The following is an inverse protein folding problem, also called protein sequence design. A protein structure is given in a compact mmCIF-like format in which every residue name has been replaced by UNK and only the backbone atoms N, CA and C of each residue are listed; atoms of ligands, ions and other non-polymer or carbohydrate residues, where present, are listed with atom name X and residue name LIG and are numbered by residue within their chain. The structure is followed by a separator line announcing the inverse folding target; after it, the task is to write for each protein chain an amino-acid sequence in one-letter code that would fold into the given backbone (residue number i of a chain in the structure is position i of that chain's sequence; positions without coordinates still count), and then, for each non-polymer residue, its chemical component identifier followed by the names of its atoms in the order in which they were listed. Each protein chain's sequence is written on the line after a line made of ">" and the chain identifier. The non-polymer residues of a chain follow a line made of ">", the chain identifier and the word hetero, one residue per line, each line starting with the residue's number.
data_IF_366671892096
#
_entry.id   IF_366671892096
#
_cell.length_a   1.000
_cell.length_b   1.000
_cell.length_c   1.000
_cell.angle_alpha   90.00
_cell.angle_beta   90.00
_cell.angle_gamma   90.00
#
_symmetry.space_group_name_H-M   'P 1'
#
loop_
_entity.id
_entity.type
_entity.pdbx_description
1 polymer ?
#
# COMPACT_ATOMS: atom_id res chain seq x y z
N UNK A 1 40.59 -25.07 12.26
CA UNK A 1 38.55 -24.20 12.37
C UNK A 1 39.12 -22.73 12.13
N UNK A 2 39.77 -22.36 11.61
CA UNK A 2 39.42 -20.82 11.42
C UNK A 2 38.91 -20.09 10.04
N UNK A 3 39.72 -20.83 8.78
CA UNK A 3 39.65 -20.35 7.28
C UNK A 3 37.75 -20.50 7.13
N UNK A 4 36.79 -21.00 7.61
CA UNK A 4 35.63 -21.54 7.33
C UNK A 4 35.00 -20.64 8.10
N UNK A 5 35.09 -19.90 8.73
CA UNK A 5 34.52 -18.37 9.59
C UNK A 5 35.00 -17.43 8.82
N UNK A 6 36.08 -17.03 8.53
CA UNK A 6 36.42 -16.04 7.27
C UNK A 6 35.66 -16.03 6.17
N UNK A 7 35.55 -16.83 5.54
CA UNK A 7 34.74 -16.76 4.60
C UNK A 7 33.65 -16.43 4.63
N UNK A 8 32.84 -17.01 5.37
CA UNK A 8 31.56 -16.86 5.74
C UNK A 8 31.04 -15.23 6.09
N UNK A 9 32.30 -14.78 7.12
CA UNK A 9 31.85 -13.39 6.95
C UNK A 9 32.41 -12.40 6.14
N UNK A 10 33.32 -12.72 5.11
CA UNK A 10 33.99 -12.41 3.91
C UNK A 10 32.40 -11.93 2.97
N UNK A 11 31.72 -12.91 2.89
CA UNK A 11 30.59 -13.36 1.93
C UNK A 11 29.44 -12.09 2.65
N UNK A 12 29.27 -12.34 4.12
CA UNK A 12 28.28 -12.02 4.76
C UNK A 12 28.42 -9.84 3.89
N UNK A 13 29.56 -9.74 4.83
CA UNK A 13 30.13 -8.53 4.41
C UNK A 13 29.84 -8.01 2.81
N UNK A 14 30.04 -8.36 1.68
CA UNK A 14 29.95 -8.25 0.37
C UNK A 14 28.68 -8.33 0.04
N UNK A 15 27.51 -9.08 0.60
CA UNK A 15 26.05 -8.80 0.48
C UNK A 15 25.59 -7.77 1.02
N UNK A 16 25.72 -7.70 2.40
CA UNK A 16 25.30 -6.25 2.99
C UNK A 16 25.83 -5.32 1.79
N UNK A 17 27.25 -5.00 1.48
CA UNK A 17 27.19 -4.05 0.90
C UNK A 17 26.36 -3.81 -0.50
N UNK A 18 26.51 -4.94 -0.80
CA UNK A 18 25.80 -4.80 -2.07
C UNK A 18 24.27 -4.49 -2.29
N UNK A 19 23.67 -5.03 -1.21
CA UNK A 19 22.44 -4.53 -0.74
C UNK A 19 22.02 -2.84 -0.36
N UNK A 20 23.34 -2.33 0.13
CA UNK A 20 23.90 -1.05 0.12
C UNK A 20 23.65 -0.62 -0.92
N UNK A 21 24.22 -0.55 -2.07
CA UNK A 21 24.72 -0.08 -2.83
C UNK A 21 22.97 0.03 -3.87
N UNK A 22 22.34 -1.54 -3.76
CA UNK A 22 20.95 -1.34 -4.07
C UNK A 22 20.24 -0.15 -3.52
N UNK A 23 19.86 -0.40 -2.57
CA UNK A 23 18.72 0.67 -1.48
C UNK A 23 19.48 2.21 -1.91
N UNK A 24 21.06 2.16 -1.86
CA UNK A 24 21.07 4.02 -2.89
C UNK A 24 20.99 3.98 -4.16
N UNK A 25 20.97 3.22 -5.22
CA UNK A 25 20.06 3.37 -5.94
C UNK A 25 18.65 3.35 -6.42
N UNK A 26 18.25 2.88 -5.32
CA UNK A 26 16.58 2.79 -5.81
C UNK A 26 16.16 4.35 -5.36
N UNK A 27 17.04 4.76 -3.69
CA UNK A 27 16.71 6.12 -3.71
C UNK A 27 16.66 7.36 -4.23
N UNK A 28 17.67 7.16 -5.35
CA UNK A 28 18.09 7.63 -5.97
C UNK A 28 17.30 8.13 -7.36
N UNK A 29 16.74 6.18 -7.91
CA UNK A 29 15.53 6.38 -8.41
C UNK A 29 13.97 7.03 -8.21
N UNK A 30 14.10 6.53 -6.59
CA UNK A 30 12.33 7.82 -6.18
C UNK A 30 12.66 8.91 -6.43
N UNK A 31 13.94 9.34 -6.13
CA UNK A 31 14.09 11.04 -6.34
C UNK A 31 13.42 11.85 -7.81
N UNK A 32 14.46 10.80 -8.56
CA UNK A 32 14.29 11.02 -10.14
C UNK A 32 12.85 11.10 -10.32
N UNK A 33 12.16 10.01 -10.08
CA UNK A 33 10.45 9.70 -10.50
C UNK A 33 9.74 10.87 -9.58
N UNK A 34 9.67 11.30 -8.52
CA UNK A 34 9.44 11.82 -7.72
C UNK A 34 9.44 13.61 -8.59
N UNK A 35 10.59 13.81 -8.75
CA UNK A 35 11.09 15.22 -9.63
C UNK A 35 10.70 14.99 -10.67
N UNK A 36 10.38 14.07 -11.83
CA UNK A 36 9.11 14.25 -12.74
C UNK A 36 8.06 14.45 -12.57
N UNK A 37 7.19 14.34 -12.07
CA UNK A 37 5.58 14.87 -11.40
C UNK A 37 5.62 16.24 -11.34
N UNK A 38 4.56 16.44 -11.68
CA UNK A 38 4.33 17.79 -12.05
C UNK A 38 3.53 18.65 -11.05
N UNK A 39 2.49 18.22 -9.92
CA UNK A 39 1.73 18.17 -8.78
C UNK A 39 2.73 19.16 -7.51
N UNK A 40 3.30 19.75 -7.36
CA UNK A 40 3.96 19.69 -6.53
C UNK A 40 3.35 19.38 -5.01
N UNK A 41 1.93 19.54 -4.73
CA UNK A 41 1.33 19.79 -2.94
C UNK A 41 1.68 17.75 -3.22
N UNK A 42 1.20 17.24 -4.06
CA UNK A 42 1.19 15.77 -3.89
C UNK A 42 2.42 15.45 -3.51
N UNK A 43 4.11 16.27 -4.45
CA UNK A 43 5.37 15.42 -3.75
C UNK A 43 5.60 16.02 -2.64
N UNK A 44 4.85 17.13 -2.03
CA UNK A 44 5.40 17.50 -0.83
C UNK A 44 4.11 16.44 0.82
N UNK A 45 3.05 15.81 0.39
CA UNK A 45 2.53 15.87 0.49
C UNK A 45 1.92 14.30 1.12
N UNK A 46 1.87 13.68 1.90
CA UNK A 46 1.70 12.38 2.52
C UNK A 46 1.24 11.63 1.38
N UNK A 47 0.44 11.76 0.51
CA UNK A 47 0.38 10.81 -0.42
C UNK A 47 1.54 10.65 -1.86
N UNK A 48 3.02 11.42 -1.59
CA UNK A 48 4.05 11.25 -2.40
C UNK A 48 4.70 9.93 -2.68
N UNK A 49 4.35 8.64 -2.09
CA UNK A 49 4.24 7.37 -2.48
C UNK A 49 3.57 6.71 -3.58
N UNK A 50 2.36 7.17 -2.78
CA UNK A 50 1.11 6.60 -4.08
C UNK A 50 1.61 7.22 -5.39
N UNK A 51 1.67 8.94 -5.35
CA UNK A 51 2.19 9.19 -6.35
C UNK A 51 2.90 8.90 -7.25
N UNK A 52 4.17 8.67 -6.93
CA UNK A 52 5.05 8.18 -7.71
C UNK A 52 4.96 6.98 -8.74
N UNK A 53 4.03 5.98 -7.37
CA UNK A 53 3.65 4.58 -7.99
C UNK A 53 2.47 4.60 -8.79
N UNK A 54 1.94 5.98 -9.23
CA UNK A 54 0.54 6.29 -10.39
C UNK A 54 -0.62 5.88 -9.62
N UNK A 55 -0.95 5.46 -8.24
CA UNK A 55 -1.93 5.16 -7.59
C UNK A 55 -2.90 6.22 -7.08
N UNK A 56 -1.90 7.74 -7.24
CA UNK A 56 -3.08 8.97 -7.07
C UNK A 56 -2.49 10.41 -8.53
N UNK A 57 -3.41 10.77 -8.52
CA UNK A 57 -3.09 12.12 -9.92
C UNK A 57 -4.14 13.18 -9.16
N UNK A 58 -3.51 14.25 -10.13
CA UNK A 58 -4.76 15.65 -9.78
C UNK A 58 -5.92 15.52 -11.19
N UNK A 59 -6.56 15.87 -11.25
CA UNK A 59 -7.73 15.85 -12.51
C UNK A 59 -8.49 16.96 -11.98
N UNK A 60 -8.80 18.25 -12.70
CA UNK A 60 -9.69 19.01 -12.37
C UNK A 60 -9.86 19.29 -10.77
N UNK A 61 -8.45 19.94 -9.87
CA UNK A 61 -8.55 20.17 -8.74
C UNK A 61 -8.81 19.41 -7.68
N UNK A 62 -9.46 17.86 -8.24
CA UNK A 62 -9.43 16.64 -7.61
C UNK A 62 -8.16 15.67 -7.26
N UNK A 63 -7.69 15.08 -6.01
CA UNK A 63 -6.95 14.02 -5.89
C UNK A 63 -7.62 12.53 -6.60
N UNK A 64 -7.49 12.02 -7.54
CA UNK A 64 -8.06 10.91 -8.23
C UNK A 64 -7.02 9.07 -7.62
N UNK A 65 -7.92 8.70 -6.92
CA UNK A 65 -7.02 7.29 -6.19
C UNK A 65 -7.87 6.39 -7.29
N UNK A 66 -6.76 5.93 -7.42
CA UNK A 66 -6.89 4.21 -8.17
C UNK A 66 -5.94 3.21 -7.68
N UNK A 67 -6.31 2.55 -6.73
CA UNK A 67 -5.48 1.05 -6.02
C UNK A 67 -6.10 -0.28 -6.66
N UNK A 68 -5.73 -0.99 -7.40
CA UNK A 68 -5.94 -2.42 -7.69
C UNK A 68 -5.23 -3.35 -6.55
N UNK A 69 -5.73 -3.55 -5.87
CA UNK A 69 -5.45 -4.73 -4.79
C UNK A 69 -5.27 -6.08 -5.38
N UNK A 70 -4.60 -7.24 -4.87
CA UNK A 70 -4.65 -8.38 -5.56
C UNK A 70 -5.24 -9.22 -4.50
N UNK A 71 -6.53 -10.13 -4.44
CA UNK A 71 -6.84 -10.88 -3.44
C UNK A 71 -6.55 -12.27 -2.97
N UNK A 72 -4.98 -12.21 -3.04
CA UNK A 72 -4.03 -13.03 -2.61
C UNK A 72 -3.86 -12.71 -1.27
N UNK A 73 -4.58 -13.27 -0.48
CA UNK A 73 -3.85 -13.29 1.31
C UNK A 73 -2.53 -14.27 0.98
N UNK A 74 -1.84 -15.16 2.05
CA UNK A 74 -0.58 -15.99 1.90
C UNK A 74 -1.35 -17.25 1.86
N UNK A 75 -0.53 -17.33 0.25
CA UNK A 75 -1.29 -18.25 -0.75
C UNK A 75 -2.35 -18.60 -0.33
N UNK A 76 -3.71 -18.44 -0.76
CA UNK A 76 -5.23 -18.95 -0.06
C UNK A 76 -5.54 -19.69 -1.42
N UNK A 77 -5.08 -20.01 -2.50
CA UNK A 77 -5.17 -21.41 -3.99
C UNK A 77 -6.27 -20.62 -4.44
N UNK A 78 -6.45 -19.15 -4.18
CA UNK A 78 -7.44 -18.35 -5.30
C UNK A 78 -6.85 -18.16 -6.64
N UNK A 79 -7.39 -18.42 -7.44
CA UNK A 79 -6.68 -18.45 -8.85
C UNK A 79 -6.07 -17.17 -9.01
N UNK A 80 -4.98 -16.88 -9.86
CA UNK A 80 -3.98 -15.79 -9.83
C UNK A 80 -4.76 -14.46 -10.55
N UNK A 81 -6.17 -14.34 -11.12
CA UNK A 81 -6.68 -13.88 -11.84
C UNK A 81 -7.53 -12.74 -10.97
N UNK A 82 -7.70 -13.02 -9.74
CA UNK A 82 -8.80 -12.16 -8.93
C UNK A 82 -8.09 -10.74 -8.51
N UNK A 83 -8.86 -9.68 -8.59
CA UNK A 83 -8.41 -8.47 -8.24
C UNK A 83 -9.71 -7.47 -7.84
N UNK A 84 -9.31 -6.40 -6.75
CA UNK A 84 -10.22 -5.46 -6.17
C UNK A 84 -10.01 -4.24 -6.72
N UNK A 85 -10.41 -3.49 -6.87
CA UNK A 85 -10.02 -2.39 -7.48
C UNK A 85 -11.01 -0.74 -6.85
N UNK A 86 -10.32 -0.52 -5.97
CA UNK A 86 -10.60 0.52 -5.13
C UNK A 86 -10.35 2.05 -5.80
N UNK A 87 -11.30 2.73 -6.00
CA UNK A 87 -10.72 4.19 -6.25
C UNK A 87 -11.90 5.11 -5.52
N UNK A 88 -11.34 6.30 -5.33
CA UNK A 88 -11.80 7.21 -4.25
C UNK A 88 -11.57 9.12 -5.45
N UNK A 89 -11.96 9.74 -4.74
CA UNK A 89 -11.35 11.08 -5.12
C UNK A 89 -12.06 11.95 -3.51
N UNK A 90 -11.07 12.66 -3.74
CA UNK A 90 -10.50 13.79 -2.67
C UNK A 90 -10.43 15.39 -2.97
N UNK A 91 -10.73 16.31 -2.44
CA UNK A 91 -10.57 17.76 -2.88
C UNK A 91 -8.75 17.72 -2.72
N UNK A 92 -8.15 18.61 -3.57
CA UNK A 92 -6.62 18.76 -3.48
C UNK A 92 -6.92 20.49 -2.75
N UNK A 93 -6.32 20.23 -1.79
CA UNK A 93 -6.21 21.61 -0.81
C UNK A 93 -4.73 21.56 -0.80
N UNK A 94 -3.95 22.90 -0.08
CA UNK A 94 -2.98 23.57 0.52
C UNK A 94 -2.90 24.71 1.54
N UNK A 95 -2.14 24.01 2.54
CA UNK A 95 -1.65 22.38 2.81
C UNK A 95 -2.80 21.26 2.58
N UNK A 96 -2.22 19.88 2.23
CA UNK A 96 -2.82 18.48 1.97
C UNK A 96 -2.90 18.26 3.53
N UNK A 97 -4.58 17.75 3.07
CA UNK A 97 -5.56 17.37 4.51
C UNK A 97 -6.46 16.14 4.10
N UNK A 98 -6.22 14.81 4.87
CA UNK A 98 -7.05 13.93 4.41
C UNK A 98 -8.68 14.33 4.47
N UNK A 99 -9.51 14.28 4.34
CA UNK A 99 -11.20 14.33 4.57
C UNK A 99 -11.31 13.23 5.30
N UNK A 100 -12.73 13.83 6.46
CA UNK A 100 -13.31 12.96 7.55
C UNK A 100 -13.71 11.94 6.66
N UNK A 101 -14.33 12.31 5.36
CA UNK A 101 -14.69 10.92 5.37
C UNK A 101 -14.80 10.85 3.84
N UNK A 102 -14.48 10.02 3.32
CA UNK A 102 -13.78 8.96 1.89
C UNK A 102 -15.10 8.16 0.73
N UNK A 103 -15.63 8.83 -0.18
CA UNK A 103 -16.58 7.93 -1.40
C UNK A 103 -15.60 7.36 -1.65
N UNK A 104 -15.70 5.82 -1.44
CA UNK A 104 -15.14 4.60 -2.44
C UNK A 104 -16.09 3.91 -3.13
N UNK A 105 -15.09 3.17 -4.47
CA UNK A 105 -15.92 2.65 -5.43
C UNK A 105 -15.14 1.58 -5.34
N UNK A 106 -15.51 0.04 -5.63
CA UNK A 106 -14.78 -0.53 -5.60
C UNK A 106 -15.37 -1.70 -6.50
N UNK A 107 -14.57 -2.33 -7.48
CA UNK A 107 -14.35 -3.34 -8.53
C UNK A 107 -14.28 -4.46 -8.45
N UNK A 108 -14.76 -5.47 -7.99
CA UNK A 108 -14.46 -6.81 -8.30
C UNK A 108 -13.91 -7.16 -9.71
N UNK A 109 -12.73 -7.88 -9.67
CA UNK A 109 -11.90 -8.50 -11.40
C UNK A 109 -11.60 -9.89 -11.70
N UNK A 110 -11.49 -10.27 -12.44
CA UNK A 110 -10.71 -11.16 -12.72
C UNK A 110 -11.84 -12.63 -12.92
N UNK A 111 -11.31 -14.04 -12.57
CA UNK A 111 -12.37 -14.99 -12.90
C UNK A 111 -13.40 -15.48 -12.05
N UNK A 112 -14.17 -14.17 -12.20
CA UNK A 112 -15.82 -14.37 -11.88
C UNK A 112 -16.69 -13.86 -12.95
N UNK A 113 -17.96 -14.57 -13.17
CA UNK A 113 -19.18 -14.52 -13.87
C UNK A 113 -19.69 -13.12 -14.41
N UNK A 114 -19.51 -12.52 -12.97
CA UNK A 114 -20.36 -11.17 -12.80
C UNK A 114 -19.47 -10.47 -12.46
N UNK A 115 -19.46 -8.90 -12.83
CA UNK A 115 -18.52 -7.51 -11.78
C UNK A 115 -18.98 -7.61 -10.81
N UNK A 116 -18.52 -7.30 -9.70
CA UNK A 116 -19.71 -6.69 -8.67
C UNK A 116 -19.12 -5.21 -8.77
N UNK A 117 -19.53 -4.42 -8.41
CA UNK A 117 -19.55 -2.62 -7.91
C UNK A 117 -20.03 -2.31 -6.42
N UNK A 118 -19.08 -2.14 -5.23
CA UNK A 118 -19.58 -1.47 -4.43
C UNK A 118 -18.92 -0.12 -4.47
N UNK A 119 -20.30 0.82 -3.85
CA UNK A 119 -20.32 2.07 -3.41
C UNK A 119 -20.57 2.16 -1.80
N UNK A 120 -19.45 2.83 -1.00
CA UNK A 120 -19.75 3.34 0.29
C UNK A 120 -19.36 4.44 0.71
N UNK A 121 -19.35 4.84 1.82
CA UNK A 121 -18.45 6.42 2.57
C UNK A 121 -18.11 5.87 3.63
N UNK A 122 -16.30 6.15 3.49
CA UNK A 122 -15.54 5.28 4.71
C UNK A 122 -15.98 6.42 5.26
N UNK A 123 -14.74 6.20 6.71
CA UNK A 123 -14.54 7.45 7.71
C UNK A 123 -13.47 7.11 8.10
N UNK A 124 -12.60 8.50 8.30
CA UNK A 124 -11.70 8.27 8.78
C UNK A 124 -11.46 7.88 10.40
N UNK A 125 -10.90 7.16 10.61
CA UNK A 125 -10.83 6.44 12.08
C UNK A 125 -9.02 6.92 12.85
N UNK A 126 -8.40 7.18 12.12
CA UNK A 126 -6.99 6.82 12.59
C UNK A 126 -6.09 8.08 11.73
N UNK A 127 -5.26 9.11 11.73
CA UNK A 127 -4.50 9.79 10.99
C UNK A 127 -3.07 10.18 11.98
N UNK A 128 -1.96 9.25 10.86
CA UNK A 128 -0.38 10.37 11.91
C UNK A 128 0.43 10.07 11.22
N UNK A 129 1.11 10.64 11.27
CA UNK A 129 2.81 11.12 10.45
C UNK A 129 2.86 10.07 9.35
N UNK A 130 2.48 8.72 9.38
CA UNK A 130 3.12 8.17 8.55
C UNK A 130 1.59 6.73 8.01
N UNK A 131 0.71 6.97 8.99
CA UNK A 131 -0.52 5.58 8.88
C UNK A 131 -1.77 6.59 8.52
N UNK A 132 -2.45 6.28 7.52
CA UNK A 132 -3.95 6.79 7.70
C UNK A 132 -4.80 5.73 7.17
N UNK A 133 -5.93 5.34 8.18
CA UNK A 133 -7.29 4.37 8.29
C UNK A 133 -8.57 5.01 8.21
N UNK A 134 -8.92 4.35 6.64
CA UNK A 134 -10.12 4.63 6.95
C UNK A 134 -11.62 3.51 6.70
N UNK A 135 -12.56 3.19 7.55
CA UNK A 135 -13.16 2.47 7.48
C UNK A 135 -14.40 2.77 7.35
N UNK A 136 -15.16 1.48 6.58
CA UNK A 136 -16.81 1.39 6.38
C UNK A 136 -17.32 0.38 7.14
N UNK A 137 -17.88 0.69 8.28
CA UNK A 137 -19.01 0.11 8.86
C UNK A 137 -19.84 -0.59 8.12
N UNK A 138 -20.76 -0.47 6.97
CA UNK A 138 -21.66 -1.13 6.37
C UNK A 138 -21.03 -2.37 5.56
N UNK A 139 -19.44 -2.07 4.53
CA UNK A 139 -18.93 -3.00 3.92
C UNK A 139 -17.97 -3.73 4.87
N UNK A 140 -17.52 -3.62 6.35
CA UNK A 140 -16.83 -4.18 6.76
C UNK A 140 -15.28 -4.53 6.24
N UNK A 141 -15.03 -3.11 5.83
CA UNK A 141 -13.82 -2.83 4.95
C UNK A 141 -13.06 -1.49 5.14
N UNK A 142 -11.76 -1.93 5.69
CA UNK A 142 -10.85 -0.70 5.84
C UNK A 142 -9.78 -0.57 4.79
N UNK A 143 -9.12 0.85 4.34
CA UNK A 143 -8.43 1.08 3.59
C UNK A 143 -7.50 1.63 4.22
N UNK A 144 -5.79 1.40 4.15
CA UNK A 144 -5.18 2.26 5.31
C UNK A 144 -3.88 2.63 3.71
N UNK A 145 -4.00 3.95 4.44
CA UNK A 145 -2.40 4.41 3.30
C UNK A 145 -1.32 4.36 4.20
N UNK A 146 -0.05 4.03 3.96
CA UNK A 146 1.35 4.60 4.36
C UNK A 146 2.09 5.68 3.37
N UNK A 147 2.66 6.71 4.25
CA UNK A 147 3.46 7.72 3.53
C UNK A 147 4.41 7.51 2.63
N UNK A 148 5.14 6.05 3.62
CA UNK A 148 6.28 5.02 2.67
C UNK A 148 5.83 3.75 2.97
N UNK A 149 6.84 3.10 1.48
CA UNK A 149 6.39 1.74 1.43
C UNK A 149 7.65 0.74 2.82
N UNK A 150 8.46 0.86 3.06
CA UNK A 150 9.46 0.50 3.47
C UNK A 150 8.80 -0.25 5.17
N UNK A 151 8.16 0.43 5.48
CA UNK A 151 7.82 -0.41 7.00
C UNK A 151 6.91 -1.47 6.77
N UNK A 152 6.19 -1.33 6.07
CA UNK A 152 5.07 -2.37 5.45
C UNK A 152 5.38 -3.41 4.46
N UNK A 153 6.13 -3.30 3.19
CA UNK A 153 6.56 -3.48 2.20
C UNK A 153 5.21 -3.15 1.66
N UNK A 154 4.54 -2.19 1.70
CA UNK A 154 3.58 -1.64 0.73
C UNK A 154 3.28 -0.47 1.12
N UNK A 155 2.76 0.60 0.24
CA UNK A 155 1.80 2.05 -0.03
C UNK A 155 0.63 1.55 0.83
N UNK A 156 0.04 0.73 0.44
CA UNK A 156 -1.19 0.63 0.77
C UNK A 156 -1.66 -0.68 1.06
N UNK A 157 -2.81 -1.14 2.03
CA UNK A 157 -3.90 -2.28 2.63
C UNK A 157 -4.71 -1.88 2.45
N UNK A 158 -5.55 -3.12 2.22
CA UNK A 158 -6.94 -3.67 2.11
C UNK A 158 -7.35 -4.64 2.74
N UNK A 159 -8.62 -4.23 4.12
CA UNK A 159 -8.87 -5.01 4.53
C UNK A 159 -10.40 -5.06 4.48
N UNK A 160 -10.96 -6.52 4.30
CA UNK A 160 -12.25 -7.26 4.19
C UNK A 160 -12.36 -7.81 5.88
N UNK A 161 -13.90 -7.89 5.87
CA UNK A 161 -14.27 -8.60 7.19
C UNK A 161 -13.94 -8.16 8.40
N UNK A 162 -13.21 -6.41 8.48
CA UNK A 162 -13.14 -6.36 9.68
C UNK A 162 -14.05 -5.29 10.33
N UNK A 163 -13.75 -4.87 11.81
CA UNK A 163 -14.52 -3.91 12.48
C UNK A 163 -13.67 -2.60 12.95
N UNK A 164 -14.45 -1.88 13.02
CA UNK A 164 -13.97 -0.56 12.78
C UNK A 164 -12.43 -0.16 13.68
N UNK A 165 -12.27 -1.05 14.94
CA UNK A 165 -11.39 -0.76 16.05
C UNK A 165 -10.67 -1.71 15.85
N UNK A 166 -10.58 -2.78 15.07
CA UNK A 166 -10.27 -3.97 14.86
C UNK A 166 -8.10 -3.86 14.62
N UNK A 167 -8.32 -2.69 13.54
CA UNK A 167 -6.75 -2.11 13.04
C UNK A 167 -6.47 -1.22 13.78
N UNK A 168 -5.14 -0.82 14.17
CA UNK A 168 -4.58 0.20 14.47
C UNK A 168 -3.38 0.54 13.99
N UNK A 169 -3.03 1.89 14.33
CA UNK A 169 -1.04 1.48 13.61
C UNK A 169 -0.48 0.49 14.38
N UNK A 170 -1.04 1.03 16.06
CA UNK A 170 -0.03 -0.09 16.95
C UNK A 170 -0.15 -1.13 17.12
N UNK A 171 -1.46 -1.79 16.08
CA UNK A 171 -1.60 -3.40 16.47
C UNK A 171 -1.18 -4.26 15.13
N UNK A 172 -1.15 -2.85 13.59
CA UNK A 172 -1.22 -3.70 12.51
C UNK A 172 -0.43 -5.00 11.98
N UNK A 173 0.96 -4.44 12.63
CA UNK A 173 1.90 -5.50 12.51
C UNK A 173 1.98 -6.68 13.09
N UNK A 174 1.66 -6.78 14.36
CA UNK A 174 1.38 -7.97 15.22
C UNK A 174 0.11 -9.09 14.35
N UNK A 175 -0.48 -7.87 14.31
CA UNK A 175 -1.73 -8.63 13.18
C UNK A 175 -1.44 -9.02 11.80
N UNK A 176 -0.55 -8.62 10.80
CA UNK A 176 0.20 -9.11 9.99
C UNK A 176 0.77 -10.58 9.98
N UNK A 177 1.86 -10.19 10.98
CA UNK A 177 2.82 -11.42 12.15
C UNK A 177 2.22 -12.72 12.45
N UNK A 178 1.29 -12.44 13.02
CA UNK A 178 0.29 -13.73 13.46
C UNK A 178 -0.73 -14.10 12.67
N UNK A 179 -0.81 -13.92 11.55
CA UNK A 179 -1.97 -14.65 10.54
C UNK A 179 -1.79 -16.04 10.96
N UNK A 180 -3.04 -16.40 10.77
CA UNK A 180 -3.13 -18.31 10.77
C UNK A 180 -4.50 -18.26 9.87
N UNK A 181 -4.25 -19.38 8.38
CA UNK A 181 -5.23 -19.92 8.31
C UNK A 181 -6.19 -20.49 8.22
N UNK A 182 -5.96 -21.23 9.28
CA UNK A 182 -6.65 -22.00 10.40
C UNK A 182 -7.57 -21.30 11.15
N UNK A 183 -7.14 -19.78 11.82
CA UNK A 183 -7.98 -19.77 12.57
C UNK A 183 -8.83 -18.27 11.55
N UNK A 184 -10.37 -19.12 11.82
CA UNK A 184 -11.22 -17.70 11.37
C UNK A 184 -11.99 -16.50 11.36
N UNK A 185 -10.88 -16.13 12.60
CA UNK A 185 -10.93 -14.98 13.28
C UNK A 185 -9.77 -14.04 12.66
N UNK A 186 -8.45 -14.50 11.87
CA UNK A 186 -7.44 -14.23 11.28
C UNK A 186 -7.69 -13.19 10.20
N UNK A 187 -7.45 -12.15 10.30
CA UNK A 187 -7.59 -11.11 9.02
C UNK A 187 -5.97 -10.66 8.46
N UNK A 188 -6.02 -11.17 6.93
CA UNK A 188 -5.09 -10.19 5.92
C UNK A 188 -5.31 -9.20 5.30
N UNK A 189 -4.06 -8.30 4.98
CA UNK A 189 -4.97 -7.65 3.97
C UNK A 189 -4.64 -8.13 2.61
N UNK A 190 -5.35 -7.35 1.85
CA UNK A 190 -5.03 -7.40 0.49
C UNK A 190 -4.51 -6.48 0.11
N UNK A 191 -2.53 -7.12 -0.85
CA UNK A 191 -1.83 -6.02 -1.07
C UNK A 191 -2.20 -5.63 -2.77
N UNK A 192 -1.18 -4.46 -3.04
CA UNK A 192 -1.20 -4.48 -4.55
C UNK A 192 0.54 -4.50 -5.01
N UNK A 193 0.64 -5.27 -5.65
CA UNK A 193 1.97 -5.00 -7.04
C UNK A 193 2.51 -4.17 -7.17
N UNK A 194 1.84 -2.65 -7.49
CA UNK A 194 2.65 -1.54 -7.84
C UNK A 194 2.57 -0.72 -6.70
N UNK A 195 1.96 -1.06 -5.70
CA UNK A 195 2.65 -0.36 -4.22
C UNK A 195 3.64 -1.44 -3.11
N UNK A 196 3.99 -2.40 -3.88
CA UNK A 196 4.65 -3.56 -3.23
C UNK A 196 5.87 -3.40 -3.08
N UNK A 197 6.23 -3.10 -4.87
CA UNK A 197 7.80 -3.38 -5.37
C UNK A 197 8.42 -2.38 -5.14
N UNK A 198 9.77 -2.57 -4.48
CA UNK A 198 11.13 -1.56 -3.95
C UNK A 198 11.49 -1.01 -5.56
N UNK A 199 11.25 -1.67 -6.64
CA UNK A 199 11.83 -1.18 -7.78
C UNK A 199 11.65 0.12 -8.43
N UNK A 200 11.98 1.58 -8.26
CA UNK A 200 11.25 2.23 -9.17
C UNK A 200 11.86 3.06 -10.43
N UNK A 201 12.22 1.62 -11.02
CA UNK A 201 12.97 2.01 -12.73
C UNK A 201 11.49 1.65 -13.27
N UNK A 202 10.31 0.92 -12.93
CA UNK A 202 9.35 0.58 -13.47
C UNK A 202 8.25 2.27 -13.87
N UNK A 203 8.94 2.95 -12.79
CA UNK A 203 8.09 4.47 -12.82
C UNK A 203 8.62 5.44 -13.82
N UNK A 204 9.71 4.98 -14.52
CA UNK A 204 10.30 5.77 -15.05
C UNK A 204 9.58 6.10 -16.40
N UNK A 205 8.80 5.96 -17.02
CA UNK A 205 7.57 5.84 -17.94
C UNK A 205 6.96 6.07 -18.47
#
# INVERSE_FOLDING_TARGET
>A
MTKSKSNILLLLLTIFIANMAIAQNQDSLRTIVLKSKPNKILKESFLQELYIRNAVNVKNDEIVGNITFNLHGPDCGAPDCFSNDVSFKMKLTNPFKFPKTLKITEQEDGCIEKKHQYKDTFVLVEESENFVLYHSNKLKKSLILFRNYKDFGSAAFYFANVSKNQITENNLKTLIENYNDDDSKSVYPFSSWSLDTPDYQTFLY
#
